data_IF_151962568779
#
_entry.id   IF_151962568779
#
_cell.length_a   1.000
_cell.length_b   1.000
_cell.length_c   1.000
_cell.angle_alpha   90.00
_cell.angle_beta   90.00
_cell.angle_gamma   90.00
#
_symmetry.space_group_name_H-M   'P 1'
#
loop_
_entity.id
_entity.type
_entity.pdbx_description
1 polymer ?
#
# COMPACT_ATOMS: atom_id res chain seq x y z
N UNK A 1 1.07 29.87 -37.09
CA UNK A 1 0.79 28.54 -38.06
C UNK A 1 1.46 27.69 -36.94
N UNK A 2 0.34 26.80 -36.47
CA UNK A 2 0.20 25.61 -35.64
C UNK A 2 -0.70 24.72 -36.27
N UNK A 3 -0.09 23.37 -36.67
CA UNK A 3 -0.87 22.61 -37.58
C UNK A 3 -0.27 21.20 -36.97
N UNK A 4 -1.51 21.07 -35.80
CA UNK A 4 -1.86 19.83 -35.06
C UNK A 4 -3.30 19.30 -35.46
N UNK A 5 -2.66 18.35 -36.80
CA UNK A 5 -3.54 17.14 -37.54
C UNK A 5 -3.68 16.06 -36.56
N UNK A 6 -5.24 15.90 -36.24
CA UNK A 6 -5.87 14.55 -35.86
C UNK A 6 -6.21 13.81 -36.83
N UNK A 7 -5.14 12.61 -36.56
CA UNK A 7 -5.82 11.58 -37.84
C UNK A 7 -6.47 10.81 -37.39
N UNK A 8 -8.05 11.24 -37.51
CA UNK A 8 -8.76 10.85 -37.70
C UNK A 8 -8.98 9.28 -38.64
N UNK A 9 -9.32 8.03 -38.21
CA UNK A 9 -9.52 6.97 -39.04
C UNK A 9 -10.48 7.46 -39.95
N UNK A 10 -10.51 7.06 -41.26
CA UNK A 10 -11.81 7.08 -42.21
C UNK A 10 -12.97 5.91 -41.99
N UNK A 11 -14.05 6.25 -41.71
CA UNK A 11 -15.12 5.52 -41.30
C UNK A 11 -15.93 4.60 -42.75
N UNK A 12 -15.95 3.44 -42.36
CA UNK A 12 -16.04 2.44 -43.27
C UNK A 12 -16.84 2.90 -44.46
N UNK A 13 -16.81 2.82 -45.67
CA UNK A 13 -18.30 3.25 -46.66
C UNK A 13 -19.46 2.16 -46.31
N UNK A 14 -20.46 3.49 -46.22
CA UNK A 14 -22.27 2.71 -45.81
C UNK A 14 -22.82 4.10 -44.91
N UNK A 15 -22.42 4.82 -44.27
CA UNK A 15 -23.19 5.81 -43.42
C UNK A 15 -23.20 7.01 -44.04
N UNK A 16 -24.33 7.84 -44.41
CA UNK A 16 -24.73 9.08 -44.34
C UNK A 16 -24.25 10.26 -43.62
N UNK A 17 -23.82 11.15 -43.93
CA UNK A 17 -22.97 11.91 -43.50
C UNK A 17 -23.57 12.94 -42.75
N UNK A 18 -25.16 13.33 -42.13
CA UNK A 18 -25.94 14.35 -42.08
C UNK A 18 -26.17 14.47 -40.56
N UNK A 19 -25.39 13.75 -39.46
CA UNK A 19 -25.86 13.46 -38.07
C UNK A 19 -24.98 13.93 -36.86
N UNK A 20 -23.94 14.44 -37.44
CA UNK A 20 -22.74 15.03 -36.54
C UNK A 20 -22.76 16.54 -35.69
N UNK A 21 -23.84 16.81 -35.28
CA UNK A 21 -23.73 18.29 -34.50
C UNK A 21 -25.08 17.59 -33.83
N UNK A 22 -25.36 17.20 -32.71
CA UNK A 22 -26.10 16.93 -31.80
C UNK A 22 -24.96 18.01 -30.76
N UNK A 23 -25.40 18.77 -29.84
CA UNK A 23 -24.94 19.36 -28.61
C UNK A 23 -25.14 17.67 -27.85
N UNK A 24 -24.53 17.69 -27.03
CA UNK A 24 -24.40 16.40 -25.91
C UNK A 24 -25.38 17.27 -24.79
N UNK A 25 -26.71 16.28 -24.55
CA UNK A 25 -27.91 16.45 -24.22
C UNK A 25 -26.88 17.15 -22.23
N UNK A 26 -27.35 18.09 -21.64
CA UNK A 26 -27.38 18.23 -20.10
C UNK A 26 -27.04 16.88 -19.50
N UNK A 27 -25.95 16.75 -18.75
CA UNK A 27 -26.14 15.28 -18.18
C UNK A 27 -26.59 15.44 -17.15
N UNK A 28 -27.82 14.65 -17.40
CA UNK A 28 -28.66 14.19 -16.09
C UNK A 28 -27.40 13.71 -15.24
N UNK A 29 -27.17 14.01 -13.93
CA UNK A 29 -26.64 13.62 -12.83
C UNK A 29 -27.10 12.33 -12.30
N UNK A 30 -26.56 11.21 -12.87
CA UNK A 30 -26.51 10.10 -13.04
C UNK A 30 -25.50 9.81 -11.29
N UNK A 31 -26.24 10.39 -10.41
CA UNK A 31 -25.47 9.71 -9.23
C UNK A 31 -25.71 8.41 -8.90
N UNK A 32 -25.03 7.69 -9.61
CA UNK A 32 -24.37 5.99 -8.93
C UNK A 32 -24.96 5.99 -7.60
N UNK A 33 -26.35 5.39 -7.74
CA UNK A 33 -25.95 4.85 -6.28
C UNK A 33 -24.50 4.48 -5.10
N UNK A 34 -24.17 4.79 -4.43
CA UNK A 34 -23.54 4.27 -3.58
C UNK A 34 -24.21 3.31 -2.99
N UNK A 35 -23.59 2.01 -3.76
CA UNK A 35 -23.46 1.14 -3.57
C UNK A 35 -23.94 0.62 -1.71
N UNK A 36 -25.04 0.47 -1.29
CA UNK A 36 -25.17 0.24 0.13
C UNK A 36 -24.74 -0.96 0.56
N UNK A 37 -23.64 -0.51 1.70
CA UNK A 37 -22.85 -1.95 2.26
C UNK A 37 -23.96 -2.88 3.03
N UNK A 38 -23.11 -4.01 2.44
CA UNK A 38 -23.97 -4.95 2.75
C UNK A 38 -22.76 -5.77 4.20
N UNK A 39 -23.53 -5.64 4.96
CA UNK A 39 -23.20 -5.89 6.07
C UNK A 39 -22.73 -7.02 6.38
N UNK A 40 -22.97 -8.36 5.85
CA UNK A 40 -22.26 -9.35 5.18
C UNK A 40 -20.76 -9.84 4.58
N UNK A 41 -20.95 -8.39 3.87
CA UNK A 41 -19.04 -8.58 2.99
C UNK A 41 -18.52 -8.36 3.71
N UNK A 42 -17.06 -8.84 3.90
CA UNK A 42 -15.75 -7.82 4.39
C UNK A 42 -15.57 -6.80 3.73
N UNK A 43 -15.25 -5.61 4.29
CA UNK A 43 -15.00 -4.75 3.59
C UNK A 43 -13.53 -4.54 3.45
N UNK A 44 -13.35 -4.08 2.22
CA UNK A 44 -11.56 -4.09 1.75
C UNK A 44 -11.32 -2.98 3.29
N UNK A 45 -10.74 -3.18 4.23
CA UNK A 45 -9.80 -2.73 4.69
C UNK A 45 -8.72 -1.74 4.67
N UNK A 46 -8.54 -0.64 4.19
CA UNK A 46 -7.16 -0.08 3.91
C UNK A 46 -6.31 -0.13 5.07
N UNK A 47 -5.21 -0.77 5.12
CA UNK A 47 -4.53 -0.38 6.51
C UNK A 47 -2.78 0.27 5.74
N UNK A 48 -2.97 1.72 6.18
CA UNK A 48 -2.17 2.30 5.90
C UNK A 48 -1.09 2.88 6.98
N UNK A 49 0.39 2.57 6.90
CA UNK A 49 1.28 3.07 8.08
C UNK A 49 2.43 3.93 7.56
N UNK A 50 2.58 4.56 8.26
CA UNK A 50 4.38 4.89 8.28
C UNK A 50 5.19 3.78 7.78
N UNK A 51 6.18 4.27 6.99
CA UNK A 51 7.17 2.85 6.88
C UNK A 51 8.57 4.08 7.31
N UNK A 52 9.45 3.79 7.68
CA UNK A 52 11.05 3.93 7.83
C UNK A 52 11.98 3.20 7.05
N UNK A 53 12.02 3.39 5.82
CA UNK A 53 12.76 2.91 4.98
C UNK A 53 14.21 2.49 4.90
N UNK A 54 14.84 3.25 5.49
CA UNK A 54 16.13 2.95 6.06
C UNK A 54 16.18 2.22 7.28
N UNK A 55 15.69 2.55 8.07
CA UNK A 55 15.35 1.68 9.55
C UNK A 55 15.15 0.06 9.35
N UNK A 56 14.37 0.06 8.50
CA UNK A 56 14.00 -1.32 8.08
C UNK A 56 15.30 -2.08 7.32
N UNK A 57 15.60 -1.18 6.27
CA UNK A 57 16.61 -1.72 5.51
C UNK A 57 17.85 -2.08 6.50
N UNK A 58 18.20 -1.07 7.53
CA UNK A 58 19.28 -1.92 8.72
C UNK A 58 18.51 -2.77 9.58
N UNK A 59 17.38 -2.85 9.72
CA UNK A 59 16.91 -4.07 10.74
C UNK A 59 16.90 -5.34 9.09
N UNK A 60 16.73 -5.08 8.48
CA UNK A 60 16.52 -6.66 7.05
C UNK A 60 18.42 -6.91 7.42
N UNK A 61 19.06 -6.75 7.52
CA UNK A 61 20.33 -6.52 7.62
C UNK A 61 20.73 -7.41 8.71
N UNK A 62 19.92 -7.53 9.88
CA UNK A 62 20.31 -8.54 10.81
C UNK A 62 19.08 -9.37 11.29
N UNK A 63 18.56 -9.75 10.02
CA UNK A 63 17.89 -11.00 10.17
C UNK A 63 18.04 -12.35 10.45
N UNK A 64 17.87 -12.84 11.02
CA UNK A 64 18.15 -14.33 11.57
C UNK A 64 19.02 -14.26 12.63
N UNK A 65 19.23 -13.12 13.06
CA UNK A 65 20.24 -13.00 14.22
C UNK A 65 20.16 -12.48 15.49
N UNK A 66 20.50 -12.67 16.94
CA UNK A 66 20.51 -12.05 18.08
C UNK A 66 20.92 -10.45 18.01
N UNK A 67 19.64 -10.06 18.55
CA UNK A 67 19.29 -8.58 18.76
C UNK A 67 19.21 -7.98 19.79
N UNK A 68 19.24 -6.89 20.69
CA UNK A 68 18.23 -6.39 21.52
C UNK A 68 17.22 -5.21 20.80
N UNK A 69 15.58 -5.33 20.97
CA UNK A 69 15.12 -4.24 20.47
C UNK A 69 14.45 -3.18 21.75
N UNK A 70 14.82 -2.05 21.74
CA UNK A 70 14.19 -1.16 22.77
C UNK A 70 13.33 -0.48 22.43
N UNK A 71 11.74 -0.60 22.91
CA UNK A 71 10.46 -0.29 22.67
C UNK A 71 9.96 0.54 23.70
N UNK A 72 9.29 1.05 23.34
CA UNK A 72 8.50 2.05 24.51
C UNK A 72 8.23 1.58 25.92
N UNK A 73 7.96 0.35 25.91
CA UNK A 73 7.58 -0.64 26.80
C UNK A 73 8.48 -1.19 27.59
N UNK A 74 9.83 -0.75 27.42
CA UNK A 74 11.00 -1.35 27.81
C UNK A 74 11.74 -2.31 26.33
N UNK A 75 13.12 -3.19 27.07
CA UNK A 75 13.38 -4.28 26.02
C UNK A 75 13.27 -5.17 26.04
N UNK A 76 13.56 -5.37 24.85
CA UNK A 76 13.29 -6.96 24.33
C UNK A 76 14.78 -7.63 23.81
N UNK A 77 14.68 -9.03 24.06
CA UNK A 77 16.05 -9.46 23.57
C UNK A 77 15.81 -11.13 22.65
N UNK A 78 15.92 -11.12 21.57
CA UNK A 78 15.63 -12.55 20.93
C UNK A 78 16.27 -12.00 19.67
N UNK A 79 15.73 -13.20 18.52
CA UNK A 79 16.19 -13.39 17.02
C UNK A 79 15.46 -12.80 16.44
N UNK A 80 15.56 -11.95 15.26
CA UNK A 80 14.75 -10.92 14.31
C UNK A 80 14.48 -12.36 13.28
N UNK A 81 13.75 -13.14 13.63
CA UNK A 81 12.66 -14.07 12.89
C UNK A 81 12.16 -13.20 11.51
N UNK A 82 11.91 -12.38 11.52
CA UNK A 82 10.82 -11.29 10.58
C UNK A 82 10.93 -9.89 10.59
N UNK A 83 10.14 -9.59 9.20
CA UNK A 83 10.57 -7.66 8.99
C UNK A 83 9.21 -8.10 8.47
N UNK A 84 8.31 -6.81 8.33
CA UNK A 84 7.03 -6.43 7.97
C UNK A 84 7.10 -5.32 7.77
N UNK A 85 6.38 -4.60 6.90
CA UNK A 85 5.98 -3.50 6.57
C UNK A 85 5.35 -2.54 8.26
N UNK A 86 5.07 -2.80 8.79
CA UNK A 86 4.33 -2.22 10.18
C UNK A 86 4.71 -2.77 11.49
N UNK A 87 5.28 -3.73 11.55
CA UNK A 87 6.29 -4.79 12.75
C UNK A 87 7.24 -5.69 12.50
N UNK A 88 8.00 -6.06 13.66
CA UNK A 88 8.97 -6.91 13.25
C UNK A 88 8.66 -8.02 14.33
N UNK A 89 9.21 -9.36 13.75
CA UNK A 89 8.92 -10.59 14.70
C UNK A 89 10.26 -10.94 15.02
N UNK A 90 10.06 -11.36 16.40
CA UNK A 90 11.45 -11.55 17.52
C UNK A 90 10.84 -13.28 18.27
N UNK A 91 11.98 -13.73 18.11
CA UNK A 91 11.77 -15.00 18.56
C UNK A 91 12.61 -14.99 19.69
N UNK A 92 11.66 -15.13 20.78
CA UNK A 92 12.25 -14.98 22.08
C UNK A 92 11.92 -16.60 23.11
N UNK A 93 13.03 -17.12 23.79
CA UNK A 93 12.99 -17.84 24.47
C UNK A 93 12.86 -19.58 24.06
N UNK A 94 12.27 -20.80 23.99
CA UNK A 94 12.61 -21.92 22.54
C UNK A 94 11.83 -21.62 21.98
N UNK A 95 11.05 -20.66 21.73
CA UNK A 95 10.08 -20.79 20.56
C UNK A 95 8.89 -19.85 20.62
N UNK A 96 9.18 -18.58 21.37
CA UNK A 96 7.53 -17.61 21.40
C UNK A 96 7.87 -17.05 20.00
N UNK A 97 7.26 -16.56 19.36
CA UNK A 97 6.80 -15.53 18.16
C UNK A 97 6.48 -14.01 18.84
N UNK A 98 6.74 -12.94 19.06
CA UNK A 98 6.75 -11.87 19.65
C UNK A 98 7.08 -11.09 18.55
N UNK A 99 5.80 -10.57 17.91
CA UNK A 99 5.42 -9.30 17.41
C UNK A 99 5.42 -8.19 17.97
N UNK A 100 6.24 -7.26 17.33
CA UNK A 100 6.38 -5.60 17.49
C UNK A 100 5.96 -4.70 16.87
N UNK A 101 4.74 -3.94 16.63
CA UNK A 101 4.88 -2.97 15.65
C UNK A 101 5.92 -1.87 15.59
N UNK A 102 6.54 -1.84 14.44
CA UNK A 102 7.74 -0.93 13.98
C UNK A 102 7.82 0.54 14.85
N UNK A 103 6.22 1.22 14.85
CA UNK A 103 5.85 2.29 15.40
C UNK A 103 6.42 2.32 17.12
N UNK A 104 6.42 1.54 17.72
CA UNK A 104 7.09 1.32 18.89
C UNK A 104 8.45 0.92 19.39
N UNK A 105 9.13 0.59 18.13
CA UNK A 105 10.40 0.66 18.18
C UNK A 105 10.86 1.85 18.66
N UNK A 106 12.44 2.12 19.30
CA UNK A 106 13.10 3.33 19.93
C UNK A 106 14.25 3.27 19.06
N UNK A 107 14.87 1.96 19.45
CA UNK A 107 16.39 1.49 18.59
C UNK A 107 16.37 0.11 18.90
N UNK A 108 17.29 -0.26 17.87
CA UNK A 108 17.87 -1.48 18.30
C UNK A 108 19.32 -1.76 18.39
N UNK A 109 19.61 -2.65 18.90
CA UNK A 109 20.95 -3.03 18.79
C UNK A 109 21.48 -4.27 18.10
N UNK A 110 22.44 -4.30 17.00
CA UNK A 110 22.67 -4.97 16.42
C UNK A 110 24.23 -5.46 15.96
N UNK A 111 24.92 -6.38 15.21
CA UNK A 111 26.26 -6.69 15.04
C UNK A 111 26.72 -5.75 13.98
N UNK A 112 27.81 -4.81 14.13
CA UNK A 112 28.08 -4.20 13.13
C UNK A 112 28.34 -5.09 11.55
N UNK A 113 27.33 -4.36 10.58
CA UNK A 113 27.89 -4.66 9.00
C UNK A 113 28.45 -4.20 8.08
#
# INVERSE_FOLDING_TARGET
MNNNGYYGYLPPAGYPPSSFYSAPPPAAAYHAPHATRTPAVPQHVNYVTFVEPMFMEHLLKHKGTKMTVVTTAGKVEGILSGIAADHIQLTVGDNKALHIRLAQVVYFEGVPY
#
